data_IF_427223367495
#
_entry.id   IF_427223367495
#
_cell.length_a   1.000
_cell.length_b   1.000
_cell.length_c   1.000
_cell.angle_alpha   90.00
_cell.angle_beta   90.00
_cell.angle_gamma   90.00
#
_symmetry.space_group_name_H-M   'P 1'
#
loop_
_entity.id
_entity.type
_entity.pdbx_description
1 polymer ?
#
# COMPACT_ATOMS: atom_id res chain seq x y z
N UNK A 1 -3.41 -9.75 -8.87
CA UNK A 1 -3.02 -9.88 -7.37
C UNK A 1 -1.83 -9.69 -7.09
N UNK A 2 -1.25 -9.27 -6.57
CA UNK A 2 0.07 -9.23 -5.88
C UNK A 2 0.20 -9.56 -4.45
N UNK A 3 0.84 -10.38 -4.00
CA UNK A 3 1.18 -10.55 -2.79
C UNK A 3 2.98 -10.34 -2.29
N UNK A 4 2.66 -9.50 -1.43
CA UNK A 4 4.21 -9.15 -0.92
C UNK A 4 4.40 -8.97 0.54
N UNK A 5 3.42 -9.90 0.91
CA UNK A 5 3.52 -10.35 2.53
C UNK A 5 4.70 -11.03 3.30
N UNK A 6 4.83 -10.23 4.47
CA UNK A 6 5.94 -10.98 5.34
C UNK A 6 7.30 -11.04 4.15
N UNK A 7 7.93 -10.21 3.14
CA UNK A 7 8.44 -10.09 2.55
C UNK A 7 9.79 -9.09 2.91
N UNK A 8 9.23 -8.64 4.20
CA UNK A 8 10.37 -8.12 4.96
C UNK A 8 10.49 -6.57 4.28
N UNK A 9 9.86 -6.04 3.96
CA UNK A 9 9.74 -4.60 3.08
C UNK A 9 9.67 -3.44 4.23
N UNK A 10 10.28 -2.35 3.92
CA UNK A 10 10.29 -1.33 4.97
C UNK A 10 9.77 0.04 3.95
N UNK A 11 9.37 -0.25 2.71
CA UNK A 11 8.96 1.05 1.53
C UNK A 11 7.94 0.21 0.91
N UNK A 12 7.07 1.04 0.34
CA UNK A 12 6.00 0.21 -0.85
C UNK A 12 6.57 0.53 -1.88
N UNK A 13 6.92 -0.43 -2.60
CA UNK A 13 7.44 -0.09 -4.18
C UNK A 13 6.65 0.66 -5.29
N UNK A 14 7.26 1.70 -5.57
CA UNK A 14 6.82 2.40 -7.22
C UNK A 14 6.70 1.69 -7.83
N UNK A 15 6.96 0.67 -8.15
CA UNK A 15 6.73 -0.18 -9.64
C UNK A 15 5.96 -1.45 -8.98
N UNK A 16 4.40 -0.97 -9.46
CA UNK A 16 3.33 -1.45 -9.10
C UNK A 16 2.88 -1.97 -10.31
N UNK A 17 2.37 -3.03 -11.08
CA UNK A 17 1.26 -2.95 -12.68
C UNK A 17 0.11 -1.81 -12.36
N UNK A 18 0.02 -1.02 -13.20
CA UNK A 18 -1.25 -0.32 -13.53
C UNK A 18 -2.79 -0.82 -13.22
N UNK A 19 -2.56 -2.10 -13.50
CA UNK A 19 -3.86 -3.09 -13.53
C UNK A 19 -4.31 -4.39 -12.15
N UNK A 20 -3.41 -3.71 -10.87
CA UNK A 20 -3.73 -4.07 -9.73
C UNK A 20 -4.97 -4.04 -8.74
N UNK A 21 -5.90 -4.96 -8.69
CA UNK A 21 -7.04 -4.63 -7.80
C UNK A 21 -7.01 -5.07 -6.43
N UNK A 22 -6.25 -5.72 -6.53
CA UNK A 22 -5.91 -6.24 -5.06
C UNK A 22 -4.31 -6.61 -4.63
N UNK A 23 -4.04 -5.80 -3.76
CA UNK A 23 -2.16 -5.83 -3.46
C UNK A 23 -2.40 -6.11 -1.66
N UNK A 24 -1.43 -7.00 -1.49
CA UNK A 24 -1.39 -7.83 -0.01
C UNK A 24 0.09 -7.16 0.26
N UNK A 25 0.46 -6.31 1.16
CA UNK A 25 1.88 -6.27 1.93
C UNK A 25 1.69 -6.28 3.53
N UNK A 26 0.95 -7.30 4.29
CA UNK A 26 0.64 -7.33 5.38
C UNK A 26 1.78 -8.09 5.67
N UNK A 27 2.15 -7.57 7.26
CA UNK A 27 3.34 -8.33 7.58
C UNK A 27 4.72 -7.48 7.53
N UNK A 28 4.67 -6.19 6.82
CA UNK A 28 5.87 -5.85 6.22
C UNK A 28 6.42 -4.74 7.65
N UNK A 29 7.39 -3.85 7.64
CA UNK A 29 7.56 -2.79 8.47
C UNK A 29 7.58 -1.84 7.92
N UNK A 30 6.30 -0.79 7.34
CA UNK A 30 5.81 0.25 6.85
C UNK A 30 5.79 1.06 7.90
N UNK A 31 6.86 1.75 8.75
CA UNK A 31 6.87 3.06 9.41
C UNK A 31 6.00 4.21 9.51
N UNK A 32 6.13 4.58 8.50
CA UNK A 32 5.90 5.47 7.65
C UNK A 32 4.67 5.33 6.45
N UNK A 33 3.87 6.45 6.23
CA UNK A 33 3.18 6.04 4.36
C UNK A 33 2.90 7.53 4.42
N UNK A 34 3.50 7.58 3.09
CA UNK A 34 3.61 8.70 2.55
C UNK A 34 2.72 9.18 1.25
N UNK A 35 1.92 10.62 0.72
CA UNK A 35 1.55 10.57 -0.56
C UNK A 35 1.76 9.80 -2.22
N UNK A 36 3.55 9.21 -1.77
CA UNK A 36 4.13 9.09 -3.07
C UNK A 36 4.29 7.19 -3.11
N UNK A 37 4.02 6.63 -1.77
CA UNK A 37 4.22 5.47 -1.41
C UNK A 37 2.66 4.51 -2.38
N UNK A 38 1.53 5.84 -2.44
CA UNK A 38 0.59 5.00 -2.96
C UNK A 38 0.00 5.61 -4.19
N UNK A 39 1.24 6.41 -5.27
CA UNK A 39 1.06 7.47 -6.30
C UNK A 39 0.35 6.61 -7.99
N UNK A 40 1.13 4.94 -7.83
CA UNK A 40 0.74 4.71 -8.74
C UNK A 40 -0.61 3.60 -8.19
N UNK A 41 -1.35 3.78 -7.32
CA UNK A 41 -2.17 2.74 -7.03
C UNK A 41 -3.43 3.75 -7.27
N UNK A 42 -3.93 3.60 -8.98
CA UNK A 42 -5.12 4.78 -8.96
C UNK A 42 -5.90 4.09 -9.46
N UNK A 43 -6.03 2.43 -9.77
CA UNK A 43 -7.07 1.60 -9.74
C UNK A 43 -7.28 0.30 -8.78
N UNK A 44 -6.68 0.48 -7.80
CA UNK A 44 -6.14 -0.90 -6.71
C UNK A 44 -8.03 -0.59 -5.82
N UNK A 45 -8.29 -1.82 -5.81
CA UNK A 45 -9.67 -1.66 -4.75
C UNK A 45 -9.54 -2.31 -3.66
N UNK A 46 -8.23 -2.90 -3.39
CA UNK A 46 -8.23 -3.78 -2.07
C UNK A 46 -6.86 -3.70 -1.70
N UNK A 47 -6.28 -2.95 -0.22
CA UNK A 47 -5.03 -2.56 -0.20
C UNK A 47 -5.12 -3.97 1.36
N UNK A 48 -4.06 -4.43 1.65
CA UNK A 48 -4.27 -5.41 2.81
C UNK A 48 -3.01 -4.74 3.36
N UNK A 49 -2.77 -3.77 4.70
CA UNK A 49 -1.44 -3.44 5.37
C UNK A 49 -1.99 -4.36 6.62
N UNK A 50 -2.44 -5.19 7.24
CA UNK A 50 -2.14 -6.04 8.05
C UNK A 50 -1.12 -6.78 8.63
N UNK A 51 -0.71 -5.84 10.40
CA UNK A 51 0.24 -6.02 11.08
C UNK A 51 1.43 -5.25 10.32
N UNK A 52 1.45 -4.30 9.31
CA UNK A 52 2.47 -3.86 9.15
C UNK A 52 3.14 -2.33 10.13
N UNK A 53 3.20 -2.82 11.19
CA UNK A 53 3.67 -1.65 11.64
C UNK A 53 3.58 -0.06 11.59
N UNK A 54 2.69 0.31 11.19
CA UNK A 54 2.48 1.98 10.49
C UNK A 54 2.38 2.22 11.56
N UNK A 55 3.41 3.71 12.44
CA UNK A 55 3.48 4.58 12.89
C UNK A 55 2.55 5.42 12.55
N UNK A 56 3.41 6.18 11.21
CA UNK A 56 3.02 7.38 10.40
C UNK A 56 2.21 7.44 9.44
N UNK A 57 1.20 8.14 9.40
CA UNK A 57 0.37 8.35 7.70
C UNK A 57 0.29 9.81 7.73
N UNK A 58 0.71 10.33 6.94
CA UNK A 58 1.42 11.33 6.09
C UNK A 58 -0.62 11.87 5.64
N UNK A 59 -0.49 13.26 5.72
CA UNK A 59 -1.90 14.07 4.48
C UNK A 59 -1.68 13.85 3.86
N UNK A 60 -2.80 13.01 2.76
CA UNK A 60 -2.69 12.66 1.31
C UNK A 60 -2.32 11.28 0.60
N UNK A 61 -2.06 10.70 1.94
CA UNK A 61 -0.98 9.05 1.35
C UNK A 61 -1.97 8.63 0.70
N UNK A 62 -3.53 8.68 0.71
CA UNK A 62 -4.53 7.80 -0.30
C UNK A 62 -4.93 8.51 -0.94
N UNK A 63 -4.73 9.94 -1.48
CA UNK A 63 -5.49 10.47 -2.50
C UNK A 63 -5.86 10.05 -3.58
N UNK A 64 -4.41 9.73 -4.35
CA UNK A 64 -4.69 8.58 -5.86
C UNK A 64 -5.96 7.36 -5.67
N UNK A 65 -6.14 7.43 -4.34
CA UNK A 65 -7.02 6.13 -4.94
C UNK A 65 -8.05 6.19 -4.75
N UNK A 66 -8.84 5.76 -5.69
CA UNK A 66 -9.98 6.59 -6.02
C UNK A 66 -11.38 5.34 -5.54
N UNK A 67 -11.10 4.37 -5.10
CA UNK A 67 -12.19 3.48 -4.61
C UNK A 67 -10.96 2.32 -3.94
N UNK A 68 -10.43 2.53 -2.66
CA UNK A 68 -9.44 1.69 -1.87
C UNK A 68 -10.24 1.20 -0.75
N UNK A 69 -10.30 -0.31 -0.31
CA UNK A 69 -10.63 -0.68 0.97
C UNK A 69 -9.22 -1.40 1.40
N UNK A 70 -8.98 -0.71 2.73
CA UNK A 70 -7.71 -1.09 3.50
C UNK A 70 -8.69 -1.93 4.10
N UNK A 71 -7.68 -3.09 5.02
CA UNK A 71 -8.03 -4.31 5.28
C UNK A 71 -6.87 -4.61 6.93
#
# INVERSE_FOLDING_TARGET
>A
MVNCSATGLTEIPSVFPQNLTLVDLGGNSFHTLTPQSFSNFTITRTLILSRSEISTCEPGTFKNMNSVRIL
#
